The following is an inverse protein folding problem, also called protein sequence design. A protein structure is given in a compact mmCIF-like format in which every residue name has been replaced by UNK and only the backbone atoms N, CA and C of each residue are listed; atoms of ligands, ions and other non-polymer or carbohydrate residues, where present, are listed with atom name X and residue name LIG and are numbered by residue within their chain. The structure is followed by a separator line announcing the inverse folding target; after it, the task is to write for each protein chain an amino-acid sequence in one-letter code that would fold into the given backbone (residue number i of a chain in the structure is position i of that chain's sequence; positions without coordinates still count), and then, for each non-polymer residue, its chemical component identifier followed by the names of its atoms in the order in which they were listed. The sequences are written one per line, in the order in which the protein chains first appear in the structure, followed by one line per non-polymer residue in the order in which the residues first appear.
data_IF_394641153398
#
_entry.id   IF_394641153398
#
_cell.length_a   1.000
_cell.length_b   1.000
_cell.length_c   1.000
_cell.angle_alpha   90.00
_cell.angle_beta   90.00
_cell.angle_gamma   90.00
#
_symmetry.space_group_name_H-M   'P 1'
#
loop_
_entity.id
_entity.type
_entity.pdbx_description
1 polymer ?
#
# COMPACT_ATOMS: atom_id res chain seq x y z
N UNK A 1 -3.98 -3.44 -15.15
CA UNK A 1 -5.20 -2.26 -15.02
C UNK A 1 -4.88 -1.62 -14.48
N UNK A 2 -4.28 -0.40 -14.44
CA UNK A 2 -4.19 0.54 -13.77
C UNK A 2 -5.77 0.62 -12.59
N UNK A 3 -5.54 0.72 -11.47
CA UNK A 3 -6.15 0.87 -10.14
C UNK A 3 -6.32 2.47 -10.19
N UNK A 4 -7.64 2.84 -10.57
CA UNK A 4 -8.32 4.26 -9.86
C UNK A 4 -8.57 4.85 -8.78
N UNK A 5 -7.04 5.29 -7.85
CA UNK A 5 -7.36 6.00 -6.82
C UNK A 5 -7.82 6.90 -6.52
N UNK A 6 -8.75 7.28 -5.41
CA UNK A 6 -9.16 8.74 -5.73
C UNK A 6 -8.62 9.77 -4.99
N UNK A 7 -8.21 11.18 -5.06
CA UNK A 7 -7.08 12.21 -4.70
C UNK A 7 -6.98 12.24 -3.96
N UNK A 8 -7.94 11.46 -2.38
CA UNK A 8 -7.72 11.13 -1.52
C UNK A 8 -6.90 10.14 -0.97
N UNK A 9 -6.83 9.20 -1.45
CA UNK A 9 -6.10 7.92 -1.17
C UNK A 9 -4.47 7.89 -2.30
N UNK A 10 -4.58 8.39 -2.96
CA UNK A 10 -3.34 9.19 -4.04
C UNK A 10 -2.20 9.31 -2.90
N UNK A 11 -3.10 10.49 -2.03
CA UNK A 11 -2.20 11.13 -1.23
C UNK A 11 -1.82 10.64 -0.12
N UNK A 12 -2.17 9.52 0.42
CA UNK A 12 -2.46 8.82 1.14
C UNK A 12 -1.07 7.52 1.12
N UNK A 13 -1.21 7.28 -0.40
CA UNK A 13 -0.81 6.12 -0.95
C UNK A 13 1.16 7.08 -1.07
N UNK A 14 0.98 8.18 -1.33
CA UNK A 14 2.49 8.77 -1.72
C UNK A 14 2.87 9.14 -0.78
N UNK A 15 2.59 9.18 0.60
CA UNK A 15 3.47 9.23 1.48
C UNK A 15 4.29 7.85 1.94
N UNK A 16 3.93 6.51 1.60
CA UNK A 16 4.12 5.10 2.15
C UNK A 16 4.89 4.47 0.92
N UNK A 17 4.66 4.67 -0.72
CA UNK A 17 5.26 4.44 -1.52
C UNK A 17 6.19 5.54 -1.98
N UNK A 18 7.27 5.19 -3.22
CA UNK A 18 7.99 6.59 -3.82
C UNK A 18 7.44 7.01 -5.49
N UNK A 19 6.46 5.92 -5.85
CA UNK A 19 5.06 6.26 -6.69
C UNK A 19 4.14 5.22 -6.56
N UNK A 20 3.07 5.55 -7.11
CA UNK A 20 2.13 5.25 -7.38
C UNK A 20 1.37 4.74 -8.50
N UNK A 21 1.71 4.68 -9.73
CA UNK A 21 1.32 4.56 -10.63
C UNK A 21 2.76 3.82 -11.77
N UNK A 22 3.49 3.30 -10.75
CA UNK A 22 4.24 2.49 -12.15
C UNK A 22 4.69 1.01 -11.72
N UNK A 23 4.59 0.52 -12.10
CA UNK A 23 5.28 -1.39 -11.74
C UNK A 23 6.34 -1.54 -10.99
N UNK A 24 7.35 -0.73 -10.93
CA UNK A 24 8.39 -0.76 -9.68
C UNK A 24 8.61 0.51 -8.66
N UNK A 25 8.41 0.29 -7.71
CA UNK A 25 8.47 1.38 -6.52
C UNK A 25 9.09 0.77 -5.35
N UNK A 26 9.32 1.60 -4.39
CA UNK A 26 9.95 1.55 -3.18
C UNK A 26 8.75 1.59 -1.98
N UNK A 27 8.60 0.48 -0.88
CA UNK A 27 7.52 0.64 0.29
C UNK A 27 8.53 2.21 1.09
N UNK A 28 8.00 2.85 1.43
CA UNK A 28 8.39 3.90 2.41
C UNK A 28 8.09 4.10 3.74
N UNK A 29 7.10 3.48 3.83
CA UNK A 29 5.89 3.39 5.19
C UNK A 29 7.61 2.92 6.20
N UNK A 30 7.33 4.17 7.65
CA UNK A 30 7.99 4.24 8.39
C UNK A 30 8.55 2.68 9.25
N UNK A 31 7.25 1.85 9.98
CA UNK A 31 7.81 0.96 10.17
C UNK A 31 7.89 -0.25 9.41
N UNK A 32 9.45 -1.11 10.10
CA UNK A 32 9.53 -1.92 8.95
C UNK A 32 8.89 -3.26 9.31
N UNK A 33 7.79 -3.28 10.28
CA UNK A 33 7.38 -4.52 10.60
C UNK A 33 5.69 -4.61 9.76
N UNK A 34 5.30 -3.50 9.49
CA UNK A 34 4.83 -3.06 8.19
C UNK A 34 4.95 -3.48 6.59
N UNK A 35 5.88 -3.20 6.35
CA UNK A 35 6.78 -4.00 5.18
C UNK A 35 6.29 -4.92 5.20
N UNK A 36 6.96 -5.97 6.17
CA UNK A 36 6.98 -7.58 5.80
C UNK A 36 5.49 -7.72 6.14
N UNK A 37 4.80 -6.82 6.89
CA UNK A 37 3.26 -7.80 6.82
C UNK A 37 2.42 -7.69 5.49
N UNK A 38 2.77 -6.66 5.29
CA UNK A 38 2.36 -6.15 3.44
C UNK A 38 2.71 -6.81 2.26
N UNK A 39 3.78 -7.35 2.68
CA UNK A 39 4.38 -7.85 1.20
C UNK A 39 3.74 -9.47 2.10
N UNK A 40 3.58 -10.10 2.96
CA UNK A 40 2.73 -11.40 3.51
C UNK A 40 1.64 -11.54 3.00
N UNK A 41 0.97 -10.50 3.10
CA UNK A 41 -0.68 -10.44 2.74
C UNK A 41 -0.73 -10.45 0.82
N UNK A 42 -0.07 -9.93 0.80
CA UNK A 42 -0.28 -9.25 -0.70
C UNK A 42 0.41 -10.91 -1.74
N UNK A 43 1.82 -11.68 -1.02
CA UNK A 43 1.54 -13.04 -1.47
C UNK A 43 0.37 -13.68 -1.20
N UNK A 44 -1.02 -13.40 -0.94
CA UNK A 44 -1.81 -14.40 -0.27
C UNK A 44 -3.30 -13.76 -1.35
N UNK A 45 -2.84 -12.90 -1.75
CA UNK A 45 -4.21 -12.91 -2.67
C UNK A 45 -4.40 -11.89 -3.77
N UNK A 46 -5.30 -11.96 -5.14
CA UNK A 46 -5.24 -11.07 -6.11
C UNK A 46 -5.45 -9.54 -5.89
N UNK A 47 -5.31 -9.13 -4.99
CA UNK A 47 -5.37 -7.59 -4.95
C UNK A 47 -4.18 -6.69 -4.95
N UNK A 48 -3.97 -5.96 -5.47
CA UNK A 48 -3.05 -4.97 -5.39
C UNK A 48 -2.60 -4.90 -3.96
N UNK A 49 -1.12 -4.26 -3.96
CA UNK A 49 -0.37 -4.75 -2.89
C UNK A 49 -0.83 -3.02 -2.22
N UNK A 50 -1.05 -2.02 -3.41
CA UNK A 50 -1.49 -0.61 -3.03
C UNK A 50 -3.09 -0.68 -2.00
N UNK A 51 -3.26 -1.75 -3.00
CA UNK A 51 -5.43 -1.62 -2.35
C UNK A 51 -5.39 -2.41 -0.93
N UNK A 52 -4.50 -3.31 -1.06
CA UNK A 52 -4.43 -4.37 0.81
C UNK A 52 -3.69 -2.94 1.71
N UNK A 53 -2.86 -2.03 1.31
CA UNK A 53 -2.43 -1.69 2.33
C UNK A 53 -3.60 -0.24 2.24
N UNK A 54 -4.47 0.66 1.63
CA UNK A 54 -5.23 1.13 2.02
C UNK A 54 -6.43 0.72 2.28
N UNK A 55 -7.04 -0.53 2.54
CA UNK A 55 -8.16 -1.60 3.14
C UNK A 55 -7.66 -1.98 4.68
N UNK A 56 -6.54 -2.42 4.42
CA UNK A 56 -5.76 -3.25 5.82
C UNK A 56 -5.37 -2.48 6.59
N UNK A 57 -4.05 -1.80 6.41
CA UNK A 57 -3.33 -0.93 7.10
C UNK A 57 -3.84 0.29 7.71
N UNK A 58 -4.13 1.02 6.72
CA UNK A 58 -4.12 2.49 6.62
C UNK A 58 -5.90 2.78 7.15
N UNK A 59 -6.55 1.88 7.14
CA UNK A 59 -7.83 1.87 7.75
C UNK A 59 -7.82 1.53 9.35
N UNK A 60 -6.77 0.73 9.83
CA UNK A 60 -6.37 0.24 11.01
C UNK A 60 -5.25 0.89 12.05
N UNK A 61 -6.16 1.55 13.07
CA UNK A 61 -4.95 2.92 14.14
C UNK A 61 -3.82 1.87 14.77
N UNK A 62 -4.90 0.81 15.30
CA UNK A 62 -4.14 -0.25 16.49
C UNK A 62 -3.08 -1.09 15.86
N UNK A 63 -2.46 -0.87 14.86
CA UNK A 63 -1.21 -2.06 14.01
C UNK A 63 -0.10 -1.58 14.52
#
# INVERSE_FOLDING_TARGET
MQERFSDSERKKLLKHFSNIDSSVFAITTPKQVDRGALMSRYSRTDKTMRKIFLDEFIKNQNR
#
